data_IF_625233083981
#
_entry.id   IF_625233083981
#
_cell.length_a   1.000
_cell.length_b   1.000
_cell.length_c   1.000
_cell.angle_alpha   90.00
_cell.angle_beta   90.00
_cell.angle_gamma   90.00
#
_symmetry.space_group_name_H-M   'P 1'
#
loop_
_entity.id
_entity.type
_entity.pdbx_description
1 polymer ?
#
# COMPACT_ATOMS: atom_id res chain seq x y z
N UNK A 1 -5.35 -9.70 11.80
CA UNK A 1 -4.96 -8.41 11.55
C UNK A 1 -5.65 -7.47 11.84
N UNK A 2 -7.19 -7.08 11.10
CA UNK A 2 -7.57 -6.43 11.20
C UNK A 2 -8.97 -6.92 12.46
N UNK A 3 -9.24 -8.11 12.15
CA UNK A 3 -10.27 -8.26 13.25
C UNK A 3 -9.85 -8.97 14.30
N UNK A 4 -8.73 -9.05 14.62
CA UNK A 4 -8.10 -9.40 16.16
C UNK A 4 -7.30 -8.30 16.76
N UNK A 5 -7.17 -6.88 16.23
CA UNK A 5 -6.94 -5.56 16.77
C UNK A 5 -5.64 -5.66 17.49
N UNK A 6 -4.85 -6.49 17.67
CA UNK A 6 -3.50 -7.07 18.15
C UNK A 6 -2.85 -5.83 17.36
N UNK A 7 -2.40 -5.90 16.52
CA UNK A 7 -1.48 -4.63 15.72
C UNK A 7 -2.38 -4.26 14.46
N UNK A 8 -2.19 -2.72 14.36
CA UNK A 8 -2.25 -2.63 12.60
C UNK A 8 -1.31 -2.98 11.64
N UNK A 9 -1.67 -3.52 10.49
CA UNK A 9 -0.98 -3.63 9.29
C UNK A 9 -0.45 -2.41 9.13
N UNK A 10 0.68 -2.43 8.54
CA UNK A 10 2.11 -1.22 8.17
C UNK A 10 1.33 -0.16 6.79
N UNK A 11 0.00 -0.27 6.82
CA UNK A 11 -0.48 0.71 5.86
C UNK A 11 -1.50 1.52 6.49
N UNK A 12 -1.74 1.69 7.67
CA UNK A 12 -2.43 2.57 8.53
C UNK A 12 -1.31 3.45 9.66
N UNK A 13 -1.51 4.05 9.79
CA UNK A 13 -1.26 5.24 11.06
C UNK A 13 -2.11 5.28 12.04
N UNK A 14 -1.46 5.26 13.03
CA UNK A 14 -2.00 4.75 14.26
C UNK A 14 -3.17 5.93 14.79
N UNK A 15 -2.70 7.56 14.45
CA UNK A 15 -3.92 8.25 14.37
C UNK A 15 -5.15 7.80 13.52
N UNK A 16 -5.17 6.93 12.35
CA UNK A 16 -6.57 7.00 12.06
C UNK A 16 -7.82 5.73 12.13
N UNK A 17 -7.52 5.25 13.23
CA UNK A 17 -7.80 4.07 14.42
C UNK A 17 -7.62 4.66 15.34
N UNK A 18 -8.35 5.81 15.88
CA UNK A 18 -8.27 6.05 17.38
C UNK A 18 -9.58 6.32 17.79
N UNK A 19 -9.91 5.68 19.17
CA UNK A 19 -11.34 4.93 19.69
C UNK A 19 -12.17 6.78 19.84
N UNK A 20 -11.68 7.65 19.51
CA UNK A 20 -12.25 9.19 20.05
C UNK A 20 -12.60 9.41 18.26
N UNK A 21 -12.48 9.15 17.32
CA UNK A 21 -12.35 9.18 15.94
C UNK A 21 -13.69 8.36 15.47
N UNK A 22 -14.98 9.17 14.89
CA UNK A 22 -15.57 8.59 14.01
C UNK A 22 -15.04 7.69 12.75
N UNK A 23 -14.74 6.08 12.24
CA UNK A 23 -14.37 5.49 11.38
C UNK A 23 -15.26 5.73 9.84
N UNK A 24 -14.06 5.96 9.04
CA UNK A 24 -15.09 6.30 7.76
C UNK A 24 -15.61 5.07 7.31
N UNK A 25 -16.79 5.18 6.53
CA UNK A 25 -17.52 3.86 6.52
C UNK A 25 -16.63 3.04 5.15
N UNK A 26 -16.05 3.19 4.51
CA UNK A 26 -15.40 2.13 3.97
C UNK A 26 -14.42 1.43 4.91
N UNK A 27 -13.75 2.09 5.91
CA UNK A 27 -12.97 1.10 6.64
C UNK A 27 -13.97 0.69 7.74
N UNK A 28 -15.08 0.57 8.03
CA UNK A 28 -15.96 0.36 9.03
C UNK A 28 -16.63 -1.33 7.78
N UNK A 29 -16.91 -1.08 7.07
CA UNK A 29 -17.38 -2.03 5.93
C UNK A 29 -16.03 -2.89 6.03
N UNK A 30 -15.37 -2.54 5.75
CA UNK A 30 -13.81 -3.40 5.69
C UNK A 30 -13.55 -4.16 7.28
N UNK A 31 -13.63 -3.61 8.22
CA UNK A 31 -13.43 -4.10 9.15
C UNK A 31 -14.58 -5.49 9.62
N UNK A 32 -15.74 -4.97 9.28
CA UNK A 32 -16.87 -5.98 9.63
C UNK A 32 -16.79 -7.20 8.78
N UNK A 33 -16.46 -6.89 7.41
CA UNK A 33 -15.90 -7.95 6.36
C UNK A 33 -14.59 -8.90 7.13
N UNK A 34 -13.76 -8.35 7.03
CA UNK A 34 -12.35 -8.98 8.02
C UNK A 34 -12.86 -10.17 9.20
N UNK A 35 -13.82 -9.24 10.56
CA UNK A 35 -14.47 -10.51 11.37
C UNK A 35 -14.98 -11.49 10.46
N UNK A 36 -16.20 -11.35 9.67
CA UNK A 36 -16.73 -12.03 9.00
C UNK A 36 -16.18 -13.26 8.42
N UNK A 37 -14.43 -12.28 7.72
CA UNK A 37 -13.43 -13.88 7.10
C UNK A 37 -12.62 -14.53 7.94
N UNK A 38 -12.21 -13.93 9.40
CA UNK A 38 -11.85 -14.73 10.09
C UNK A 38 -12.11 -15.73 10.79
N UNK A 39 -13.68 -14.92 11.42
CA UNK A 39 -14.85 -16.34 11.75
C UNK A 39 -14.77 -17.61 11.43
N UNK A 40 -14.73 -17.82 9.58
CA UNK A 40 -14.61 -19.22 9.44
C UNK A 40 -16.10 -20.11 9.83
N UNK A 41 -17.11 -19.17 9.85
CA UNK A 41 -18.57 -20.02 9.26
C UNK A 41 -18.61 -20.55 8.16
N UNK A 42 -18.90 -21.83 8.13
CA UNK A 42 -19.39 -22.46 6.50
C UNK A 42 -20.13 -21.61 6.01
N UNK A 43 -19.80 -21.25 4.49
CA UNK A 43 -20.87 -20.48 3.78
C UNK A 43 -20.38 -19.02 3.80
N UNK A 44 -19.84 -18.78 4.81
CA UNK A 44 -19.71 -17.29 5.08
C UNK A 44 -18.68 -16.97 4.26
N UNK A 45 -17.66 -17.04 4.00
CA UNK A 45 -16.34 -16.86 3.23
C UNK A 45 -16.64 -16.82 1.19
N UNK A 46 -18.08 -17.75 0.74
CA UNK A 46 -17.97 -16.86 -0.57
C UNK A 46 -19.30 -16.05 -0.48
N UNK A 47 -19.58 -15.57 0.25
CA UNK A 47 -21.17 -14.54 1.37
C UNK A 47 -19.82 -13.49 0.94
N UNK A 48 -18.74 -13.11 2.22
CA UNK A 48 -17.62 -12.34 1.87
C UNK A 48 -17.19 -11.88 0.52
N UNK A 49 -16.84 -13.12 0.18
CA UNK A 49 -16.41 -12.81 -0.91
C UNK A 49 -17.07 -11.79 -2.46
N UNK A 50 -18.64 -12.36 -2.01
CA UNK A 50 -19.48 -11.30 -2.78
C UNK A 50 -19.73 -10.36 -2.75
N UNK A 51 -19.69 -10.19 -1.18
CA UNK A 51 -20.05 -8.73 -0.62
C UNK A 51 -18.62 -7.74 -0.92
N UNK A 52 -17.38 -8.50 -1.17
CA UNK A 52 -15.93 -7.45 -1.66
C UNK A 52 -16.13 -7.03 -2.85
N UNK A 53 -16.57 -7.90 -3.59
CA UNK A 53 -16.68 -7.43 -5.18
C UNK A 53 -18.13 -6.20 -5.30
N UNK A 54 -19.05 -6.48 -4.82
CA UNK A 54 -19.82 -5.36 -4.54
C UNK A 54 -19.19 -4.45 -4.33
N UNK A 55 -18.70 -3.86 -2.81
CA UNK A 55 -17.55 -2.83 -2.90
C UNK A 55 -16.80 -2.03 -3.34
N UNK A 56 -16.28 -3.04 -3.80
CA UNK A 56 -15.28 -3.10 -5.00
C UNK A 56 -15.89 -2.19 -6.28
N UNK A 57 -17.22 -2.73 -6.88
CA UNK A 57 -17.61 -2.13 -8.10
C UNK A 57 -18.40 -0.85 -7.31
N UNK A 58 -18.58 -0.47 -6.24
CA UNK A 58 -19.26 1.08 -5.69
C UNK A 58 -18.07 1.62 -5.25
N UNK A 59 -16.71 1.02 -4.51
CA UNK A 59 -15.59 2.28 -4.31
C UNK A 59 -15.39 2.94 -6.36
N UNK A 60 -15.01 2.21 -7.19
CA UNK A 60 -14.91 2.64 -8.62
C UNK A 60 -15.51 3.53 -8.94
N UNK A 61 -16.88 3.43 -8.94
CA UNK A 61 -18.03 3.99 -9.88
C UNK A 61 -18.17 4.85 -8.63
N UNK A 62 -17.76 5.15 -7.39
CA UNK A 62 -18.29 6.49 -6.68
C UNK A 62 -16.68 7.35 -6.38
N UNK A 63 -15.71 6.67 -6.82
CA UNK A 63 -14.19 7.29 -6.47
C UNK A 63 -14.09 8.77 -6.57
N UNK A 64 -14.48 9.17 -7.38
CA UNK A 64 -14.44 10.90 -8.02
C UNK A 64 -15.64 11.78 -7.17
N UNK A 65 -16.13 11.32 -6.58
CA UNK A 65 -17.27 12.26 -5.81
C UNK A 65 -16.85 12.14 -4.05
N UNK A 66 -15.57 11.15 -3.84
CA UNK A 66 -15.42 11.02 -2.40
C UNK A 66 -14.89 12.35 -2.12
N UNK A 67 -14.72 12.38 -0.60
CA UNK A 67 -13.99 13.60 -0.11
C UNK A 67 -12.16 12.78 -0.05
N UNK A 68 -11.38 13.52 -0.16
CA UNK A 68 -9.85 13.22 0.37
C UNK A 68 -9.64 11.98 1.42
N UNK A 69 -10.59 12.22 2.80
CA UNK A 69 -10.40 11.30 3.53
C UNK A 69 -11.22 10.16 3.86
N UNK A 70 -12.33 10.05 2.80
CA UNK A 70 -13.17 8.76 2.21
C UNK A 70 -12.46 8.24 1.50
N UNK A 71 -12.05 8.50 0.33
CA UNK A 71 -10.94 8.23 -0.69
C UNK A 71 -9.39 7.54 -0.18
N UNK A 72 -9.01 8.03 1.10
CA UNK A 72 -7.90 7.30 1.22
C UNK A 72 -8.67 6.29 2.30
N UNK A 73 -9.91 6.09 3.34
CA UNK A 73 -9.94 5.31 3.63
C UNK A 73 -10.52 3.83 2.34
N UNK A 74 -11.07 4.20 1.41
CA UNK A 74 -11.53 3.23 0.77
C UNK A 74 -10.30 2.75 0.07
N UNK A 75 -9.11 3.21 -0.59
CA UNK A 75 -8.02 2.44 -0.92
C UNK A 75 -7.24 1.96 0.02
N UNK A 76 -7.61 2.04 1.44
CA UNK A 76 -7.12 1.21 2.08
C UNK A 76 -7.85 0.02 2.43
N UNK A 77 -9.32 0.30 2.52
CA UNK A 77 -10.14 -1.28 2.46
C UNK A 77 -9.66 -1.54 1.27
N UNK A 78 -9.43 -1.03 0.27
CA UNK A 78 -9.02 -2.27 -1.30
C UNK A 78 -7.97 -2.80 -1.32
N UNK A 79 -6.37 -2.53 -0.39
CA UNK A 79 -6.02 -3.32 -0.08
C UNK A 79 -6.40 -4.35 0.90
N UNK A 80 -6.77 -4.31 1.53
CA UNK A 80 -7.74 -5.70 2.79
C UNK A 80 -8.05 -6.45 1.67
N UNK A 81 -9.06 -5.99 0.93
CA UNK A 81 -10.03 -6.73 -0.02
C UNK A 81 -9.56 -7.49 -0.69
N UNK A 82 -8.73 -7.07 -1.58
CA UNK A 82 -7.28 -7.38 -2.51
C UNK A 82 -6.75 -8.37 -1.76
N UNK A 83 -5.75 -8.36 -0.77
CA UNK A 83 -5.66 -9.42 0.61
C UNK A 83 -6.44 -10.80 0.67
N UNK A 84 -7.73 -10.22 0.84
CA UNK A 84 -8.54 -11.94 1.24
C UNK A 84 -9.32 -12.06 -0.11
N UNK A 85 -9.56 -11.51 -1.17
CA UNK A 85 -9.66 -12.38 -2.50
C UNK A 85 -8.84 -13.19 -3.24
N UNK A 86 -7.69 -12.70 -3.27
CA UNK A 86 -6.06 -13.80 -3.75
C UNK A 86 -5.96 -14.73 -2.51
N UNK A 87 -6.39 -14.31 -1.27
CA UNK A 87 -6.10 -15.89 -0.57
C UNK A 87 -6.45 -16.97 -0.82
N UNK A 88 -6.12 -18.37 -0.58
CA UNK A 88 -7.17 -19.63 -0.50
C UNK A 88 -8.03 -19.67 0.38
N UNK A 89 -8.91 -19.74 -0.09
CA UNK A 89 -10.03 -20.76 0.58
C UNK A 89 -9.87 -22.34 1.26
N UNK A 90 -10.29 -22.83 2.50
CA UNK A 90 -10.00 -23.50 2.90
C UNK A 90 -10.60 -24.47 2.52
N UNK A 91 -12.02 -24.43 2.32
CA UNK A 91 -13.27 -25.21 1.95
C UNK A 91 -14.17 -25.36 1.31
N UNK A 92 -14.22 -24.18 0.10
CA UNK A 92 -14.36 -24.33 -0.99
C UNK A 92 -14.06 -24.84 -1.82
N UNK A 93 -14.05 -25.66 -2.93
CA UNK A 93 -14.02 -25.73 -4.59
C UNK A 93 -14.12 -24.56 -5.41
N UNK A 94 -13.22 -23.40 -5.74
CA UNK A 94 -13.35 -22.03 -5.99
C UNK A 94 -14.84 -21.96 -6.83
N UNK A 95 -15.53 -20.98 -6.74
CA UNK A 95 -16.07 -19.92 -8.00
C UNK A 95 -15.02 -19.22 -8.65
N UNK A 96 -14.78 -19.51 -9.88
CA UNK A 96 -13.81 -18.70 -10.45
C UNK A 96 -13.33 -17.66 -10.71
N UNK A 97 -13.15 -17.06 -9.38
CA UNK A 97 -13.26 -15.69 -9.82
C UNK A 97 -12.26 -14.82 -10.30
N UNK A 98 -12.51 -14.17 -11.50
CA UNK A 98 -11.65 -13.45 -12.22
C UNK A 98 -10.96 -12.36 -11.90
N UNK A 99 -9.60 -12.81 -11.27
CA UNK A 99 -8.29 -11.69 -11.22
C UNK A 99 -8.19 -10.90 -11.94
N UNK A 100 -7.95 -10.76 -12.79
CA UNK A 100 -7.57 -9.92 -13.79
C UNK A 100 -9.11 -8.46 -14.10
N UNK A 101 -10.49 -8.94 -13.45
CA UNK A 101 -11.06 -7.79 -13.63
C UNK A 101 -11.14 -7.54 -12.18
N UNK A 102 -10.48 -7.92 -11.29
CA UNK A 102 -10.43 -7.45 -9.97
C UNK A 102 -9.09 -6.57 -10.19
N UNK A 103 -8.56 -6.74 -10.57
CA UNK A 103 -6.64 -6.01 -10.82
C UNK A 103 -7.08 -4.96 -11.98
N UNK A 104 -8.01 -4.85 -12.85
CA UNK A 104 -8.41 -3.94 -13.67
C UNK A 104 -9.38 -2.57 -12.90
N UNK A 105 -10.36 -2.95 -11.62
CA UNK A 105 -10.29 -2.36 -11.20
C UNK A 105 -9.83 -1.33 -10.03
N UNK A 106 -8.93 -2.47 -9.76
CA UNK A 106 -7.82 -2.02 -8.80
C UNK A 106 -6.76 -0.28 -9.23
N UNK A 107 -6.64 -1.30 -10.80
CA UNK A 107 -5.98 -0.09 -11.54
C UNK A 107 -6.89 0.94 -11.88
N UNK A 108 -7.93 1.05 -11.94
CA UNK A 108 -8.80 2.34 -12.29
C UNK A 108 -8.96 3.43 -11.13
N UNK A 109 -9.12 2.60 -10.19
CA UNK A 109 -8.68 3.30 -8.42
C UNK A 109 -7.89 4.04 -8.33
N UNK A 110 -6.78 3.45 -8.40
CA UNK A 110 -5.31 3.61 -8.10
C UNK A 110 -4.86 4.84 -9.31
N UNK A 111 -5.16 4.37 -10.28
CA UNK A 111 -4.87 5.91 -11.68
C UNK A 111 -5.90 6.85 -11.66
N UNK A 112 -6.89 7.06 -11.17
CA UNK A 112 -7.66 8.25 -10.62
C UNK A 112 -7.03 8.76 -9.01
N UNK A 113 -6.70 7.91 -7.97
CA UNK A 113 -6.03 8.85 -7.08
C UNK A 113 -4.37 9.15 -7.15
N UNK A 114 -3.90 8.61 -8.71
CA UNK A 114 -2.29 9.18 -8.40
C UNK A 114 -2.89 10.50 -9.65
N UNK A 115 -3.63 10.64 -10.23
CA UNK A 115 -4.47 12.22 -10.88
C UNK A 115 -4.40 13.31 -9.98
N UNK A 116 -5.08 12.27 -8.68
CA UNK A 116 -5.22 13.42 -7.98
C UNK A 116 -4.44 14.24 -7.04
N UNK A 117 -3.12 13.31 -7.09
CA UNK A 117 -2.14 14.03 -6.38
C UNK A 117 -1.51 13.27 -5.62
N UNK A 118 -0.05 12.84 -5.32
CA UNK A 118 0.54 11.91 -4.39
C UNK A 118 1.72 12.94 -3.52
N UNK A 119 1.80 14.33 -3.48
CA UNK A 119 3.33 15.10 -3.70
C UNK A 119 2.38 16.40 -3.14
N UNK A 120 2.75 16.41 -1.80
CA UNK A 120 2.46 18.13 -1.16
C UNK A 120 3.45 18.88 -1.32
N UNK A 121 2.78 20.10 -1.54
CA UNK A 121 3.41 21.14 -2.40
C UNK A 121 4.86 21.54 -1.52
N UNK A 122 4.66 21.83 0.28
CA UNK A 122 5.68 21.91 0.82
C UNK A 122 6.83 21.03 0.59
N UNK A 123 6.54 19.58 0.97
CA UNK A 123 7.10 18.74 0.26
C UNK A 123 8.18 18.90 -0.72
N UNK A 124 7.56 19.73 -2.02
CA UNK A 124 8.19 20.03 -3.26
C UNK A 124 9.04 21.06 -3.08
N UNK A 125 8.61 21.99 -2.23
CA UNK A 125 9.74 23.29 -1.90
C UNK A 125 10.75 22.96 -0.87
N UNK A 126 10.85 21.51 -0.40
CA UNK A 126 11.53 21.36 0.52
C UNK A 126 11.58 22.01 2.21
N UNK A 127 10.12 22.02 2.64
CA UNK A 127 9.87 22.47 3.52
C UNK A 127 8.49 21.32 4.20
N UNK A 128 8.45 21.46 5.91
CA UNK A 128 7.67 20.90 6.72
C UNK A 128 6.39 21.05 6.12
N UNK A 129 5.57 20.27 5.78
CA UNK A 129 3.75 19.98 5.79
C UNK A 129 3.57 19.95 7.34
N UNK A 130 1.97 20.22 7.48
CA UNK A 130 1.24 20.15 8.83
C UNK A 130 1.47 18.25 8.71
N UNK A 131 1.27 17.96 10.01
CA UNK A 131 1.30 16.78 10.70
C UNK A 131 0.27 15.69 9.23
N UNK A 132 -0.67 16.40 9.54
CA UNK A 132 -1.73 15.74 9.36
C UNK A 132 -2.12 15.72 8.00
N UNK A 133 -1.95 16.46 7.01
CA UNK A 133 -1.68 16.52 5.98
C UNK A 133 -0.38 15.37 5.37
N UNK A 134 0.80 15.71 6.07
CA UNK A 134 1.71 14.25 5.81
C UNK A 134 1.06 12.91 5.71
N UNK A 135 0.63 12.52 7.26
CA UNK A 135 -0.23 11.16 7.45
C UNK A 135 -0.79 10.74 6.26
N UNK A 136 -1.76 11.52 6.10
CA UNK A 136 -3.27 11.35 5.17
C UNK A 136 -2.40 11.27 3.53
N UNK A 137 -1.62 12.36 3.03
CA UNK A 137 -0.41 11.56 1.71
C UNK A 137 0.30 10.44 1.73
N UNK A 138 0.75 9.83 3.37
CA UNK A 138 1.99 9.04 3.37
C UNK A 138 1.04 7.66 3.53
N UNK A 139 -0.37 7.91 4.31
CA UNK A 139 -1.13 6.86 3.99
C UNK A 139 -1.39 6.38 2.51
N UNK A 140 -1.72 7.29 1.84
CA UNK A 140 -1.93 6.91 0.77
C UNK A 140 -1.22 6.58 -0.15
N UNK A 141 -0.19 6.84 -0.21
CA UNK A 141 1.18 6.25 -0.96
C UNK A 141 1.47 4.79 -0.36
N UNK A 142 1.60 4.74 0.54
CA UNK A 142 1.47 3.15 1.07
C UNK A 142 0.24 2.52 0.43
N UNK A 143 -0.46 2.91 0.29
CA UNK A 143 -1.79 1.85 0.09
C UNK A 143 -1.73 1.71 -1.16
N UNK A 144 -1.23 2.84 -2.18
CA UNK A 144 -1.07 2.80 -3.89
C UNK A 144 -0.02 1.62 -3.18
N UNK A 145 1.33 1.52 -2.90
CA UNK A 145 2.89 0.82 -3.43
C UNK A 145 2.10 -0.86 -2.91
N UNK A 146 1.05 -0.80 -1.83
CA UNK A 146 1.04 -2.30 -0.98
C UNK A 146 0.15 -2.75 -2.47
N UNK A 147 -1.01 -2.16 -2.90
CA UNK A 147 -2.03 -2.49 -4.50
C UNK A 147 -0.95 -3.24 -5.33
N UNK A 148 0.14 -2.37 -5.63
CA UNK A 148 1.40 -2.86 -6.57
C UNK A 148 1.85 -3.97 -6.28
N UNK A 149 2.41 -4.08 -4.94
CA UNK A 149 3.04 -5.34 -4.45
C UNK A 149 2.20 -6.51 -4.55
N UNK A 150 1.07 -6.16 -4.38
CA UNK A 150 -0.04 -7.68 -4.45
C UNK A 150 0.11 -8.18 -5.87
N UNK A 151 -0.03 -6.48 -6.54
CA UNK A 151 -0.74 -7.33 -8.32
C UNK A 151 0.85 -7.83 -8.85
N UNK A 152 2.17 -7.25 -8.36
CA UNK A 152 3.31 -7.74 -8.71
C UNK A 152 3.56 -9.68 -8.20
N UNK A 153 3.18 -9.73 -6.78
CA UNK A 153 3.63 -10.57 -6.45
C UNK A 153 2.37 -11.83 -7.11
N UNK A 154 1.20 -11.41 -7.70
CA UNK A 154 0.25 -12.59 -8.31
C UNK A 154 1.14 -12.49 -9.54
N UNK A 155 0.98 -11.33 -10.12
CA UNK A 155 1.73 -11.30 -11.41
C UNK A 155 3.15 -12.50 -11.75
N UNK A 156 3.79 -12.67 -10.92
CA UNK A 156 5.04 -13.46 -10.60
C UNK A 156 4.38 -14.88 -10.30
N UNK A 157 3.64 -15.23 -9.54
CA UNK A 157 2.96 -16.43 -9.34
C UNK A 157 2.17 -17.14 -11.28
N UNK A 158 1.29 -15.72 -11.51
CA UNK A 158 0.73 -16.25 -12.40
C UNK A 158 1.07 -16.24 -13.73
N UNK A 159 2.59 -15.88 -13.94
CA UNK A 159 2.73 -15.17 -15.30
C UNK A 159 2.13 -14.36 -16.27
N UNK A 160 1.43 -13.33 -15.36
CA UNK A 160 0.57 -12.63 -16.28
C UNK A 160 1.79 -11.21 -16.17
N UNK A 161 0.94 -10.16 -17.01
CA UNK A 161 1.88 -8.90 -16.79
C UNK A 161 0.92 -7.96 -15.61
N UNK A 162 2.10 -7.46 -14.40
CA UNK A 162 2.05 -6.17 -13.52
C UNK A 162 1.53 -4.81 -14.18
N UNK A 163 1.04 -4.03 -13.04
CA UNK A 163 0.78 -2.76 -13.79
C UNK A 163 2.22 -1.77 -13.79
N UNK A 164 2.36 -1.32 -14.77
CA UNK A 164 3.53 0.00 -14.93
C UNK A 164 3.43 1.16 -14.01
N UNK A 165 4.78 0.58 -13.02
CA UNK A 165 4.58 1.96 -12.10
C UNK A 165 5.65 2.93 -12.38
N UNK A 166 6.22 2.90 -13.21
CA UNK A 166 7.10 4.39 -13.74
C UNK A 166 6.84 5.54 -13.70
N UNK A 167 5.32 5.60 -13.58
CA UNK A 167 4.71 7.07 -13.10
C UNK A 167 4.78 7.31 -11.79
N UNK A 168 4.83 6.24 -10.98
CA UNK A 168 5.19 6.66 -9.61
C UNK A 168 6.42 7.25 -9.27
N UNK A 169 6.98 7.20 -10.25
CA UNK A 169 8.87 7.46 -9.74
C UNK A 169 9.26 8.71 -9.34
N UNK A 170 8.69 9.77 -9.39
CA UNK A 170 8.62 11.03 -8.83
C UNK A 170 7.83 11.07 -7.13
N UNK A 171 7.17 10.09 -6.85
CA UNK A 171 6.63 9.51 -5.76
C UNK A 171 8.11 9.12 -4.37
N UNK A 172 7.98 10.05 -2.85
CA UNK A 172 8.84 9.54 -2.21
C UNK A 172 8.50 8.04 -1.67
N UNK A 173 10.30 7.43 -1.46
CA UNK A 173 9.98 6.23 -1.09
C UNK A 173 9.24 5.93 0.63
N UNK A 174 9.11 5.10 0.74
CA UNK A 174 8.24 4.90 2.64
C UNK A 174 9.17 5.58 3.39
N UNK A 175 8.27 6.54 3.65
CA UNK A 175 8.86 7.49 4.98
C UNK A 175 9.88 6.31 5.93
N UNK A 176 10.48 7.12 6.97
CA UNK A 176 11.60 6.97 7.78
C UNK A 176 10.23 6.27 8.94
N UNK A 177 11.22 5.03 9.78
CA UNK A 177 10.34 4.33 10.50
C UNK A 177 10.17 5.67 11.82
N UNK A 178 11.06 6.68 12.13
CA UNK A 178 10.47 7.63 13.47
C UNK A 178 9.75 8.51 13.00
N UNK A 179 9.33 8.62 11.83
CA UNK A 179 8.20 9.89 11.42
C UNK A 179 7.40 9.25 11.52
N UNK A 180 6.68 8.20 10.68
CA UNK A 180 5.68 6.94 10.50
C UNK A 180 5.08 6.78 12.03
N UNK A 181 6.12 6.34 12.69
CA UNK A 181 5.18 5.58 14.02
C UNK A 181 5.40 7.37 15.49
N UNK A 182 5.47 7.97 14.94
CA UNK A 182 5.26 9.63 16.09
C UNK A 182 4.04 9.57 15.83
N UNK A 183 3.85 9.83 17.60
CA UNK A 183 2.52 9.57 18.06
C UNK A 183 1.47 10.90 18.65
N UNK A 184 2.59 12.06 17.95
CA UNK A 184 1.74 13.47 18.27
C UNK A 184 2.71 14.46 17.40
N UNK A 185 1.82 15.09 16.99
CA UNK A 185 2.63 16.36 16.25
C UNK A 185 3.61 17.02 16.74
N UNK A 186 4.21 17.31 18.05
CA UNK A 186 5.45 17.59 18.30
C UNK A 186 6.45 16.51 18.41
N UNK A 187 6.19 15.57 18.83
CA UNK A 187 7.04 14.39 18.26
C UNK A 187 7.78 14.67 16.84
N UNK A 188 6.67 14.34 15.75
CA UNK A 188 7.07 13.80 14.71
C UNK A 188 7.64 15.78 13.94
N UNK A 189 7.43 16.68 14.31
CA UNK A 189 7.39 17.93 14.16
C UNK A 189 9.28 18.12 14.46
N UNK A 190 9.38 17.86 15.88
CA UNK A 190 10.99 17.17 16.10
C UNK A 190 11.88 16.44 15.60
N UNK A 191 11.26 15.48 14.82
CA UNK A 191 11.97 14.13 13.80
C UNK A 191 12.17 14.75 12.66
N UNK A 192 11.13 15.35 12.46
CA UNK A 192 10.90 16.15 10.70
C UNK A 192 11.89 17.07 10.32
N UNK A 193 12.02 17.95 11.56
CA UNK A 193 13.14 18.90 11.44
C UNK A 193 14.71 18.40 10.81
N UNK A 194 14.91 16.76 11.79
CA UNK A 194 16.36 16.61 11.79
C UNK A 194 16.16 15.58 10.54
N UNK A 195 15.45 15.27 10.05
CA UNK A 195 15.29 14.37 9.33
C UNK A 195 15.42 15.30 7.80
N UNK A 196 14.94 16.34 7.78
CA UNK A 196 14.99 17.12 6.66
C UNK A 196 16.47 17.99 6.44
N UNK A 197 16.93 18.00 7.60
CA UNK A 197 18.39 18.71 7.72
C UNK A 197 19.05 17.26 7.15
N UNK A 198 19.30 15.93 7.32
CA UNK A 198 19.56 14.96 7.38
C UNK A 198 19.90 14.49 5.89
N UNK A 199 18.35 15.24 4.96
CA UNK A 199 18.70 14.85 3.76
C UNK A 199 18.09 15.97 2.68
N UNK A 200 18.78 17.10 3.47
CA UNK A 200 19.24 18.35 2.27
C UNK A 200 17.95 18.96 1.80
N UNK A 201 16.69 18.16 2.42
CA UNK A 201 15.51 18.55 1.51
C UNK A 201 14.88 17.79 0.81
N UNK A 202 15.91 16.94 0.12
CA UNK A 202 15.34 15.82 -0.65
C UNK A 202 15.55 14.57 -0.33
N UNK A 203 14.69 14.00 0.11
CA UNK A 203 14.02 12.60 1.00
C UNK A 203 14.40 11.81 -0.55
N UNK A 204 14.28 10.07 -0.55
CA UNK A 204 14.25 9.32 -1.21
C UNK A 204 13.41 9.08 -2.15
N UNK A 205 13.26 9.01 -3.44
CA UNK A 205 12.27 8.85 -4.37
C UNK A 205 12.19 7.45 -5.37
N UNK A 206 10.95 7.11 -5.18
CA UNK A 206 10.33 5.66 -5.77
C UNK A 206 11.62 5.22 -6.91
N UNK A 207 12.15 6.02 -8.15
CA UNK A 207 12.95 5.80 -8.84
C UNK A 207 14.45 5.72 -8.56
N UNK A 208 14.38 6.09 -7.66
CA UNK A 208 15.73 5.88 -7.31
C UNK A 208 15.74 4.53 -7.35
N UNK A 209 15.07 3.57 -6.97
CA UNK A 209 15.39 2.15 -6.35
C UNK A 209 16.06 1.39 -8.02
N UNK A 210 15.09 1.90 -9.08
CA UNK A 210 15.71 1.52 -9.78
C UNK A 210 17.39 1.97 -11.28
N UNK A 211 17.92 2.22 -9.91
CA UNK A 211 19.45 2.98 -9.32
C UNK A 211 20.12 2.28 -8.75
N UNK A 212 19.78 1.39 -8.19
CA UNK A 212 20.53 0.12 -7.30
C UNK A 212 21.16 -0.85 -7.96
N UNK A 213 22.23 -0.61 -8.67
CA UNK A 213 23.02 -1.64 -9.45
C UNK A 213 23.67 -2.92 -8.70
N UNK A 214 23.18 -4.04 -9.32
CA UNK A 214 24.07 -4.77 -8.25
C UNK A 214 25.47 -4.85 -7.88
N UNK A 215 26.24 -5.63 -7.17
CA UNK A 215 27.56 -4.93 -6.72
C UNK A 215 27.74 -5.24 -5.16
N UNK A 216 29.17 -5.21 -4.45
CA UNK A 216 29.54 -5.43 -3.15
C UNK A 216 28.86 -3.96 -2.35
N UNK A 217 28.79 -3.08 -2.87
CA UNK A 217 28.84 -1.65 -2.00
C UNK A 217 27.32 -0.71 -3.12
N UNK A 218 26.60 -0.54 -1.81
CA UNK A 218 25.12 -0.11 -2.03
C UNK A 218 25.47 1.35 -2.22
N UNK A 219 24.54 1.94 -2.85
CA UNK A 219 24.42 3.79 -3.56
C UNK A 219 24.25 4.36 -1.85
N UNK A 220 24.67 5.54 -1.51
CA UNK A 220 25.05 6.16 -0.47
C UNK A 220 23.51 6.38 0.24
N UNK A 221 22.57 6.96 -0.80
CA UNK A 221 21.57 7.59 -0.24
C UNK A 221 20.63 5.98 -0.25
N UNK A 222 20.61 5.14 -1.18
CA UNK A 222 20.26 3.61 -1.08
C UNK A 222 19.90 3.11 0.23
N UNK A 223 21.36 3.57 0.89
CA UNK A 223 21.98 2.59 2.18
C UNK A 223 21.47 3.52 3.28
N UNK A 224 21.33 4.71 3.48
CA UNK A 224 20.40 5.95 4.02
C UNK A 224 19.04 5.49 4.62
N UNK A 225 18.07 5.49 3.15
CA UNK A 225 17.03 5.39 3.19
C UNK A 225 16.38 3.96 3.69
N UNK A 226 17.70 2.74 2.93
CA UNK A 226 17.17 1.42 4.25
C UNK A 226 17.38 1.26 5.69
N UNK A 227 18.79 1.94 6.42
CA UNK A 227 18.96 2.39 7.46
C UNK A 227 17.46 2.94 8.54
N UNK A 228 16.77 3.74 7.40
CA UNK A 228 15.52 4.33 8.51
C UNK A 228 14.19 3.34 7.90
N UNK A 229 14.62 2.46 7.07
CA UNK A 229 13.14 2.09 6.65
C UNK A 229 11.98 1.48 8.07
N UNK A 230 10.90 1.42 8.10
CA UNK A 230 10.11 0.53 8.37
C UNK A 230 10.11 -0.80 7.93
N UNK A 231 8.74 -1.63 8.55
CA UNK A 231 8.46 -3.07 7.63
C UNK A 231 7.77 -2.59 6.44
N UNK A 232 7.49 -1.45 5.99
CA UNK A 232 7.18 -1.57 4.43
C UNK A 232 7.51 -1.19 4.13
N UNK A 233 9.04 -0.45 4.48
CA UNK A 233 10.16 0.12 3.24
C UNK A 233 10.90 -1.26 3.21
N UNK A 234 10.93 -2.22 4.21
CA UNK A 234 12.21 -3.44 3.93
C UNK A 234 10.82 -4.32 2.85
N UNK A 235 9.93 -4.10 2.68
CA UNK A 235 8.61 -5.08 2.25
C UNK A 235 9.04 -4.40 -0.14
N UNK A 236 9.45 -3.02 0.07
CA UNK A 236 9.87 -2.65 -0.79
C UNK A 236 10.76 -2.70 -1.54
N UNK A 237 11.87 -2.39 -0.97
CA UNK A 237 13.76 -2.98 -1.37
C UNK A 237 13.44 -4.61 -1.69
N UNK A 238 12.89 -5.44 -1.13
CA UNK A 238 12.99 -6.40 -1.17
C UNK A 238 12.91 -7.24 -2.75
N UNK A 239 11.80 -5.87 -3.44
CA UNK A 239 11.13 -6.05 -5.01
C UNK A 239 12.42 -5.36 -5.91
N UNK A 240 13.46 -4.45 -4.88
CA UNK A 240 14.39 -4.42 -6.09
C UNK A 240 15.16 -4.99 -7.08
N UNK A 241 15.59 -5.15 -7.94
CA UNK A 241 15.86 -5.71 -9.54
C UNK A 241 15.36 -6.94 -9.95
N UNK A 242 13.72 -7.11 -9.07
CA UNK A 242 13.14 -8.56 -9.33
C UNK A 242 12.18 -7.95 -10.22
N UNK A 243 11.93 -6.48 -10.27
CA UNK A 243 10.48 -5.87 -11.17
C UNK A 243 11.31 -6.31 -12.77
N UNK A 244 12.29 -5.95 -13.37
CA UNK A 244 12.93 -6.40 -14.23
C UNK A 244 13.46 -7.79 -15.10
N UNK A 245 13.08 -8.04 -13.93
CA UNK A 245 13.48 -9.96 -14.05
C UNK A 245 12.48 -10.64 -14.68
N UNK A 246 13.42 -11.20 -15.98
CA UNK A 246 12.25 -11.86 -16.93
C UNK A 246 12.42 -13.53 -16.45
N UNK A 247 11.84 -14.02 -15.30
CA UNK A 247 12.57 -15.46 -14.74
C UNK A 247 12.67 -16.54 -16.47
N UNK A 248 13.78 -16.87 -16.10
CA UNK A 248 14.57 -18.12 -17.29
C UNK A 248 13.30 -18.98 -16.46
N UNK A 249 12.56 -19.54 -17.78
CA UNK A 249 11.63 -20.24 -18.02
C UNK A 249 11.85 -21.69 -16.99
N UNK A 250 11.36 -22.02 -15.94
CA UNK A 250 11.53 -23.05 -14.88
C UNK A 250 10.71 -24.27 -15.56
N UNK A 251 11.59 -24.43 -16.58
CA UNK A 251 11.58 -25.67 -17.69
C UNK A 251 12.57 -26.52 -17.54
N UNK A 252 13.24 -26.83 -16.20
CA UNK A 252 14.54 -27.85 -16.10
C UNK A 252 14.96 -28.42 -14.83
N UNK A 253 13.91 -28.31 -13.63
CA UNK A 253 13.70 -29.50 -12.64
C UNK A 253 13.16 -30.05 -12.22
N UNK A 254 13.04 -30.85 -13.59
CA UNK A 254 12.47 -32.14 -13.87
C UNK A 254 13.17 -33.15 -14.35
N UNK A 255 14.25 -33.16 -13.94
CA UNK A 255 14.88 -34.55 -14.57
C UNK A 255 15.21 -35.36 -12.85
#
# INVERSE_FOLDING_TARGET
>A
MLAEEFQLPPLFHSTQIAPDKTLPSPLANCITLTKMWHGQCEGAEDMVRKTILKELDSIVDQSEQLDETTLLAALQAVVIYTIILISPSARSPRPQIDHNIIFRKVELLVYHVVHGGLFLQEERKQMRPSWDAWVQVTSKRRAILALYLLHWAYSVLHKVPCFDCRDLGFMPAPAAKVLWQAQTEQEWNTRYIHWLSRWSGRGYLQAEFGKIRPGVVMDSRAERWLGEADEFGFMMISIVNATEFDPPSLKQLAR
#
